data_IF_464136067686
#
_entry.id   IF_464136067686
#
_cell.length_a   1.000
_cell.length_b   1.000
_cell.length_c   1.000
_cell.angle_alpha   90.00
_cell.angle_beta   90.00
_cell.angle_gamma   90.00
#
_symmetry.space_group_name_H-M   'P 1'
#
loop_
_entity.id
_entity.type
_entity.pdbx_description
1 polymer ?
#
# COMPACT_ATOMS: atom_id res chain seq x y z
N UNK A 1 31.21 11.06 27.60
CA UNK A 1 32.23 9.77 26.36
C UNK A 1 31.48 8.40 26.49
N UNK A 2 32.09 7.85 27.74
CA UNK A 2 31.59 6.14 27.97
C UNK A 2 30.02 5.95 27.83
N UNK A 3 29.29 6.59 28.60
CA UNK A 3 27.88 6.32 29.03
C UNK A 3 26.91 6.41 27.46
N UNK A 4 28.09 7.40 26.55
CA UNK A 4 26.94 7.39 25.11
C UNK A 4 26.75 7.04 24.69
N UNK A 5 28.12 6.19 24.47
CA UNK A 5 28.68 4.99 23.52
C UNK A 5 27.81 3.33 24.13
N UNK A 6 27.89 3.47 25.71
CA UNK A 6 26.84 2.14 25.64
C UNK A 6 25.03 2.54 25.74
N UNK A 7 24.85 3.65 25.72
CA UNK A 7 23.74 3.75 24.89
C UNK A 7 23.21 3.68 23.59
N UNK A 8 24.09 3.90 23.01
CA UNK A 8 23.94 3.70 21.67
C UNK A 8 24.24 2.16 21.06
N UNK A 9 24.85 1.27 21.37
CA UNK A 9 25.06 -0.37 21.65
C UNK A 9 23.89 -0.59 22.28
N UNK A 10 23.38 -0.10 23.39
CA UNK A 10 21.81 -0.56 23.88
C UNK A 10 20.76 -0.54 22.46
N UNK A 11 20.79 0.46 21.76
CA UNK A 11 19.67 1.05 21.12
C UNK A 11 20.14 0.24 19.67
N UNK A 12 21.22 -0.12 19.22
CA UNK A 12 22.01 -1.37 18.34
C UNK A 12 21.31 -2.46 18.64
N UNK A 13 21.32 -2.75 19.87
CA UNK A 13 20.47 -3.98 20.26
C UNK A 13 19.13 -4.20 19.93
N UNK A 14 18.63 -3.14 20.57
CA UNK A 14 16.84 -3.22 20.42
C UNK A 14 16.69 -2.87 19.72
N UNK A 15 17.18 -2.48 18.05
CA UNK A 15 17.27 -2.62 16.94
C UNK A 15 17.02 -3.44 16.25
N UNK A 16 18.17 -4.45 16.81
CA UNK A 16 18.39 -5.84 16.02
C UNK A 16 17.35 -6.75 16.14
N UNK A 17 16.86 -6.21 17.04
CA UNK A 17 16.16 -7.21 18.16
C UNK A 17 14.55 -7.19 17.21
N UNK A 18 14.22 -5.90 17.12
CA UNK A 18 13.28 -5.82 16.62
C UNK A 18 13.00 -5.64 15.22
N UNK A 19 14.27 -5.32 14.00
CA UNK A 19 14.38 -6.44 12.62
C UNK A 19 13.99 -8.11 12.82
N UNK A 20 14.52 -8.50 14.08
CA UNK A 20 14.57 -10.09 14.21
C UNK A 20 13.14 -10.41 14.17
N UNK A 21 12.23 -9.57 15.00
CA UNK A 21 10.93 -9.57 15.14
C UNK A 21 10.10 -9.77 13.96
N UNK A 22 9.96 -8.35 13.39
CA UNK A 22 9.56 -8.17 12.48
C UNK A 22 9.65 -9.11 10.77
N UNK A 23 10.78 -9.76 10.78
CA UNK A 23 11.33 -10.76 9.97
C UNK A 23 10.67 -11.79 10.19
N UNK A 24 10.85 -12.48 11.55
CA UNK A 24 9.56 -14.04 11.65
C UNK A 24 7.92 -13.49 11.76
N UNK A 25 7.70 -12.52 11.78
CA UNK A 25 6.19 -11.84 11.73
C UNK A 25 5.46 -12.62 10.40
N UNK A 26 6.63 -11.71 9.20
CA UNK A 26 6.80 -11.27 7.93
C UNK A 26 6.29 -12.81 7.74
N UNK A 27 7.33 -14.13 7.78
CA UNK A 27 7.56 -15.17 7.52
C UNK A 27 6.20 -15.66 7.85
N UNK A 28 5.81 -15.69 9.08
CA UNK A 28 4.32 -16.27 9.44
C UNK A 28 2.90 -15.58 9.03
N UNK A 29 2.77 -14.60 8.62
CA UNK A 29 2.11 -14.27 7.78
C UNK A 29 2.24 -14.53 6.27
N UNK A 30 3.37 -15.04 5.79
CA UNK A 30 3.67 -15.41 4.38
C UNK A 30 2.95 -16.85 4.36
N UNK A 31 3.04 -17.69 5.56
CA UNK A 31 3.04 -19.10 5.54
C UNK A 31 1.11 -18.85 5.82
N UNK A 32 0.67 -18.34 6.38
CA UNK A 32 -0.61 -18.19 6.64
C UNK A 32 -1.67 -17.59 5.14
N UNK A 33 -1.11 -16.52 4.67
CA UNK A 33 -2.02 -16.45 3.06
C UNK A 33 -1.61 -17.65 2.45
N UNK A 34 -0.50 -18.12 2.46
CA UNK A 34 -0.38 -19.56 1.32
C UNK A 34 -1.05 -20.42 2.01
N UNK A 35 -1.44 -20.58 2.83
CA UNK A 35 -2.45 -21.58 3.80
C UNK A 35 -3.71 -21.56 3.24
N UNK A 36 -4.01 -19.70 3.25
CA UNK A 36 -5.47 -19.55 2.91
C UNK A 36 -5.93 -19.35 1.24
N UNK A 37 -4.97 -19.24 0.69
CA UNK A 37 -4.91 -19.58 -1.09
C UNK A 37 -5.22 -20.97 -0.95
N UNK A 38 -4.55 -21.98 -0.63
CA UNK A 38 -4.58 -23.22 -0.85
C UNK A 38 -5.73 -23.34 -0.17
N UNK A 39 -6.55 -23.42 0.74
CA UNK A 39 -7.43 -23.42 1.02
C UNK A 39 -9.03 -23.15 0.21
N UNK A 40 -8.44 -21.41 -0.59
CA UNK A 40 -9.11 -21.04 -1.76
C UNK A 40 -9.43 -21.87 -3.10
N UNK A 41 -8.26 -22.68 -3.31
CA UNK A 41 -8.52 -23.19 -4.53
C UNK A 41 -8.20 -24.82 -4.25
N UNK A 42 -8.83 -25.14 -3.79
CA UNK A 42 -9.22 -26.78 -2.88
C UNK A 42 -11.02 -26.39 -2.74
N UNK A 43 -11.37 -25.32 -2.21
CA UNK A 43 -12.80 -25.26 -2.32
C UNK A 43 -13.43 -24.73 -3.68
N UNK A 44 -12.60 -24.17 -4.62
CA UNK A 44 -12.98 -24.25 -6.44
C UNK A 44 -13.16 -25.25 -6.97
N UNK A 45 -12.19 -26.10 -6.55
CA UNK A 45 -12.07 -26.96 -7.72
C UNK A 45 -12.46 -28.33 -6.92
N UNK A 46 -12.35 -29.07 -5.84
CA UNK A 46 -12.93 -29.81 -4.96
C UNK A 46 -14.28 -29.57 -4.52
N UNK A 47 -14.77 -28.79 -4.12
CA UNK A 47 -16.30 -27.87 -3.76
C UNK A 47 -16.10 -27.80 -2.04
N UNK A 48 -16.37 -26.69 -1.62
CA UNK A 48 -16.65 -26.68 -0.34
C UNK A 48 -17.94 -27.10 0.33
N UNK A 49 -17.82 -27.55 1.61
CA UNK A 49 -19.10 -27.86 2.60
C UNK A 49 -19.93 -26.63 2.48
N UNK A 50 -21.11 -26.93 1.94
CA UNK A 50 -22.45 -26.06 1.66
C UNK A 50 -22.59 -25.32 2.75
N UNK A 51 -22.34 -23.90 2.74
CA UNK A 51 -22.65 -23.51 4.51
C UNK A 51 -23.87 -23.12 4.39
N UNK A 52 -24.23 -24.12 5.41
CA UNK A 52 -26.24 -24.40 5.81
C UNK A 52 -26.36 -23.00 6.40
N UNK A 53 -28.22 -22.29 5.70
CA UNK A 53 -28.11 -20.98 6.55
C UNK A 53 -28.38 -21.62 7.72
N UNK A 54 -27.47 -20.64 8.90
CA UNK A 54 -28.02 -20.63 10.04
C UNK A 54 -29.89 -20.00 10.23
N UNK A 55 -30.49 -20.78 11.02
CA UNK A 55 -31.81 -20.31 11.41
C UNK A 55 -31.88 -19.73 12.48
N UNK A 56 -32.46 -18.07 11.63
CA UNK A 56 -32.16 -17.03 12.58
C UNK A 56 -33.23 -17.35 13.55
N UNK A 57 -32.79 -17.00 14.87
CA UNK A 57 -34.21 -16.74 15.90
C UNK A 57 -35.11 -15.85 15.60
N UNK A 58 -36.72 -15.74 15.78
CA UNK A 58 -37.59 -14.84 15.64
C UNK A 58 -37.50 -13.92 16.13
N UNK A 59 -36.91 -13.42 17.25
CA UNK A 59 -36.64 -12.50 17.79
C UNK A 59 -35.42 -11.58 17.06
N UNK A 60 -34.85 -12.12 16.56
CA UNK A 60 -33.64 -11.25 15.50
C UNK A 60 -34.03 -10.95 14.34
N UNK A 61 -35.18 -11.60 14.18
CA UNK A 61 -36.16 -11.01 12.59
C UNK A 61 -36.71 -9.58 12.94
N UNK A 62 -37.05 -9.50 13.96
CA UNK A 62 -37.61 -8.23 14.39
C UNK A 62 -36.81 -6.92 14.60
N UNK A 63 -35.54 -7.66 15.19
CA UNK A 63 -34.43 -6.46 15.50
C UNK A 63 -33.97 -5.83 14.17
N UNK A 64 -34.31 -4.50 13.72
CA UNK A 64 -33.70 -3.97 12.44
C UNK A 64 -32.50 -3.71 13.02
N UNK A 65 -31.52 -4.06 12.47
CA UNK A 65 -30.14 -3.46 12.19
C UNK A 65 -29.75 -2.77 10.71
N UNK A 66 -29.80 -1.50 11.31
CA UNK A 66 -29.54 -0.07 10.39
C UNK A 66 -27.97 -0.43 9.91
N UNK A 67 -26.90 -0.71 10.64
CA UNK A 67 -25.28 -1.07 10.35
C UNK A 67 -25.27 -2.31 9.57
N UNK A 68 -24.28 -2.27 8.87
CA UNK A 68 -23.77 -3.62 7.80
C UNK A 68 -22.92 -4.30 8.88
N UNK A 69 -22.53 -5.60 8.88
CA UNK A 69 -22.32 -6.61 9.15
C UNK A 69 -20.96 -6.69 9.09
N UNK A 70 -19.48 -6.63 9.65
CA UNK A 70 -18.58 -7.03 9.20
C UNK A 70 -18.28 -8.48 8.95
N UNK A 71 -18.92 -9.14 8.67
CA UNK A 71 -19.39 -10.47 8.17
C UNK A 71 -19.28 -10.70 6.49
N UNK A 72 -19.94 -9.51 6.38
CA UNK A 72 -20.50 -8.94 4.96
C UNK A 72 -19.58 -8.21 4.16
N UNK A 73 -18.11 -7.99 5.36
CA UNK A 73 -17.55 -7.23 3.73
C UNK A 73 -16.41 -8.17 3.13
N UNK A 74 -16.28 -7.84 1.79
CA UNK A 74 -15.63 -8.37 0.75
C UNK A 74 -14.11 -7.99 0.37
N UNK A 75 -14.12 -7.04 0.91
CA UNK A 75 -12.79 -6.01 0.94
C UNK A 75 -11.44 -6.87 0.99
N UNK A 76 -11.15 -7.80 1.98
CA UNK A 76 -10.14 -8.12 2.38
C UNK A 76 -10.02 -9.98 1.27
N UNK A 77 -9.10 -10.00 0.91
CA UNK A 77 -8.30 -10.52 -0.26
C UNK A 77 -7.14 -11.15 0.48
N UNK A 78 -7.03 -12.72 0.08
CA UNK A 78 -5.17 -13.39 0.17
C UNK A 78 -4.21 -12.60 -0.63
N UNK A 79 -4.94 -12.79 -1.07
CA UNK A 79 -3.73 -12.08 -2.59
C UNK A 79 -3.17 -10.59 -2.18
N UNK A 80 -1.76 -10.33 -2.00
CA UNK A 80 -1.40 -9.31 -1.52
C UNK A 80 -1.15 -8.25 -2.50
N UNK A 81 -1.79 -8.33 -4.14
CA UNK A 81 -1.75 -7.63 -4.83
C UNK A 81 -3.47 -6.91 -4.96
N UNK A 82 -4.31 -7.88 -4.49
CA UNK A 82 -5.72 -7.51 -4.33
C UNK A 82 -5.92 -6.60 -2.96
N UNK A 83 -5.13 -7.34 -1.96
CA UNK A 83 -5.08 -6.61 -0.14
C UNK A 83 -4.02 -4.78 -0.48
N UNK A 84 -3.08 -4.53 -1.17
CA UNK A 84 -2.88 -3.25 -1.75
C UNK A 84 -2.97 -2.97 -3.13
N UNK A 85 -3.77 -2.71 -3.15
CA UNK A 85 -4.27 -2.64 -4.79
C UNK A 85 -3.50 -1.19 -5.03
N UNK A 86 -3.07 -0.95 -6.55
CA UNK A 86 -2.37 0.19 -7.13
C UNK A 86 -3.18 1.47 -7.23
N UNK A 87 -3.24 2.19 -6.61
CA UNK A 87 -4.84 3.39 -6.80
C UNK A 87 -4.05 4.34 -8.11
N UNK A 88 -5.21 4.00 -9.26
CA UNK A 88 -5.67 5.40 -10.73
C UNK A 88 -4.86 6.12 -10.12
N UNK A 89 -3.63 6.65 -11.11
CA UNK A 89 -3.85 8.15 -11.09
C UNK A 89 -4.52 8.86 -11.57
N UNK A 90 -5.09 9.68 -10.89
CA UNK A 90 -6.62 10.13 -11.79
C UNK A 90 -6.00 11.65 -12.84
N UNK A 91 -6.21 11.50 -14.11
CA UNK A 91 -6.45 12.82 -14.55
C UNK A 91 -4.68 12.93 -14.79
N UNK A 92 -3.69 11.28 -14.60
CA UNK A 92 -2.19 11.55 -14.90
C UNK A 92 -1.84 12.34 -13.82
N UNK A 93 -1.79 12.54 -12.79
CA UNK A 93 -1.64 12.71 -11.47
C UNK A 93 -2.28 14.55 -11.20
N UNK A 94 -2.80 14.92 -12.07
CA UNK A 94 -3.50 16.11 -11.69
C UNK A 94 -4.52 16.31 -11.80
N UNK A 95 -5.17 14.98 -11.29
CA UNK A 95 -6.71 14.79 -10.89
C UNK A 95 -6.91 14.34 -9.25
N UNK A 96 -8.27 14.65 -8.55
CA UNK A 96 -8.51 14.20 -7.58
C UNK A 96 -9.36 13.38 -7.31
N UNK A 97 -9.68 12.50 -5.97
CA UNK A 97 -10.64 10.94 -5.81
C UNK A 97 -11.68 12.66 -5.28
N UNK A 98 -13.12 12.18 -5.58
CA UNK A 98 -13.96 13.09 -5.27
C UNK A 98 -14.59 12.68 -3.29
N UNK A 99 -15.14 13.85 -2.89
CA UNK A 99 -15.01 13.39 -1.71
C UNK A 99 -13.94 13.32 -0.29
N UNK A 100 -12.86 13.28 -0.80
CA UNK A 100 -11.51 13.14 0.20
C UNK A 100 -10.39 14.88 0.02
N UNK A 101 -10.28 14.85 1.13
CA UNK A 101 -9.74 16.51 1.16
C UNK A 101 -8.37 16.74 0.01
N UNK A 102 -8.19 17.36 -0.74
CA UNK A 102 -7.38 17.92 -1.41
C UNK A 102 -5.77 17.87 -1.10
N UNK A 103 -5.78 18.01 0.46
CA UNK A 103 -4.53 18.13 1.51
C UNK A 103 -3.81 16.68 1.64
N UNK A 104 -4.78 15.94 1.84
CA UNK A 104 -4.87 14.65 2.08
C UNK A 104 -3.97 13.58 0.92
N UNK A 105 -5.08 14.21 0.19
CA UNK A 105 -4.31 13.51 -1.42
C UNK A 105 -3.04 13.63 -1.88
N UNK A 106 -2.61 14.98 -2.37
CA UNK A 106 -1.56 15.47 -2.49
C UNK A 106 -0.48 14.93 -1.57
N UNK A 107 -0.39 14.73 -0.76
CA UNK A 107 0.72 14.16 0.52
C UNK A 107 1.06 13.22 -0.03
N UNK A 108 -0.19 11.69 -0.50
CA UNK A 108 0.51 10.62 -0.41
C UNK A 108 0.69 10.43 -2.78
N UNK A 109 0.58 11.90 -3.48
CA UNK A 109 0.87 11.43 -4.60
C UNK A 109 2.04 12.58 -5.43
N UNK A 110 2.97 11.92 -4.97
CA UNK A 110 4.07 12.64 -4.91
C UNK A 110 5.26 11.89 -6.68
N UNK A 111 4.66 11.13 -6.92
CA UNK A 111 5.52 10.35 -8.13
C UNK A 111 5.74 11.05 -9.66
N UNK A 112 4.26 11.68 -9.87
CA UNK A 112 4.17 12.39 -10.68
C UNK A 112 4.69 13.76 -10.27
N UNK A 113 4.77 14.59 -9.80
CA UNK A 113 5.11 15.71 -9.75
C UNK A 113 6.79 15.58 -9.57
N UNK A 114 7.30 14.30 -9.11
CA UNK A 114 8.82 14.61 -9.13
C UNK A 114 9.10 14.08 -10.87
N UNK A 115 7.99 13.52 -11.23
CA UNK A 115 8.53 13.43 -13.15
C UNK A 115 8.77 14.17 -13.53
N UNK A 116 7.61 15.74 -13.55
CA UNK A 116 7.48 16.47 -14.22
C UNK A 116 9.08 17.61 -13.79
N UNK A 117 8.98 17.33 -12.42
CA UNK A 117 10.01 17.81 -12.19
C UNK A 117 11.40 17.45 -12.73
N UNK A 118 11.73 16.22 -12.79
CA UNK A 118 12.69 15.65 -13.41
C UNK A 118 12.80 16.29 -15.31
N UNK A 119 11.64 15.95 -16.08
CA UNK A 119 11.46 16.70 -16.96
C UNK A 119 11.61 18.10 -17.28
N UNK A 120 11.30 18.77 -16.36
CA UNK A 120 11.62 20.50 -16.34
C UNK A 120 12.85 20.53 -16.72
N UNK A 121 13.77 19.79 -15.68
CA UNK A 121 15.64 20.08 -15.51
C UNK A 121 15.96 19.37 -16.92
N UNK A 122 15.77 18.47 -17.65
CA UNK A 122 16.32 17.64 -18.52
C UNK A 122 16.12 19.01 -20.21
N UNK A 123 14.95 19.74 -20.22
CA UNK A 123 14.69 20.43 -20.74
C UNK A 123 15.34 21.49 -20.69
N UNK A 124 15.29 21.90 -19.33
CA UNK A 124 16.32 23.14 -19.49
C UNK A 124 17.98 23.25 -19.82
N UNK A 125 18.50 22.00 -19.05
CA UNK A 125 19.72 21.53 -19.56
C UNK A 125 20.55 21.78 -21.29
N UNK A 126 19.16 21.56 -22.12
CA UNK A 126 19.00 20.98 -23.39
C UNK A 126 18.91 22.59 -23.84
N UNK A 127 18.18 23.25 -23.51
CA UNK A 127 18.47 24.59 -23.62
C UNK A 127 19.65 25.64 -23.40
N UNK A 128 20.03 24.88 -22.21
CA UNK A 128 21.77 25.56 -21.69
C UNK A 128 22.73 25.73 -22.84
N UNK A 129 22.46 23.89 -23.28
CA UNK A 129 23.54 23.46 -24.47
C UNK A 129 23.46 23.96 -25.70
N UNK A 130 22.06 24.45 -26.35
CA UNK A 130 21.98 24.89 -27.26
C UNK A 130 22.75 26.43 -27.46
N UNK A 131 22.31 27.26 -26.40
CA UNK A 131 22.92 28.72 -25.99
C UNK A 131 24.31 28.34 -26.01
N UNK A 132 24.99 27.53 -25.83
CA UNK A 132 26.29 27.23 -25.45
C UNK A 132 27.54 27.37 -26.42
N UNK A 133 26.21 26.11 -27.48
CA UNK A 133 26.77 26.07 -28.87
C UNK A 133 26.33 27.09 -29.60
N UNK A 134 25.38 28.12 -30.04
CA UNK A 134 25.52 29.33 -30.30
C UNK A 134 26.58 30.11 -30.45
N UNK A 135 26.61 30.11 -28.83
CA UNK A 135 27.95 31.22 -28.36
C UNK A 135 29.18 30.53 -28.41
N UNK A 136 29.63 29.50 -29.13
CA UNK A 136 30.86 29.10 -29.72
C UNK A 136 30.84 29.35 -30.89
N UNK A 137 29.96 29.58 -31.98
CA UNK A 137 29.58 29.65 -33.22
C UNK A 137 30.08 31.16 -33.64
N UNK A 138 29.46 32.02 -32.63
CA UNK A 138 29.81 33.64 -32.68
C UNK A 138 30.72 34.04 -32.10
N UNK A 139 31.71 33.39 -31.26
CA UNK A 139 33.28 33.53 -31.33
C UNK A 139 34.25 33.00 -32.82
#
# INVERSE_FOLDING_TARGET
REREREREREREREKAKEEKKDDKDSENTETLISQKELEQVQKRYLGGAKVKKKVVKVTDKFRFAFDWEASEDTSADVNPLYNKKHEAQLLFGRGLRAGIDMREQKKNSTYVENLEAVRAKMAEEDVDAEQAEEYKQHQ
#
